data_IF_095126060088
#
_entry.id   IF_095126060088
#
_cell.length_a   1.000
_cell.length_b   1.000
_cell.length_c   1.000
_cell.angle_alpha   90.00
_cell.angle_beta   90.00
_cell.angle_gamma   90.00
#
_symmetry.space_group_name_H-M   'P 1'
#
loop_
_entity.id
_entity.type
_entity.pdbx_description
1 polymer ?
#
# COMPACT_ATOMS: atom_id res chain seq x y z
N UNK A 1 -7.75 -34.28 -5.40
CA UNK A 1 -6.91 -33.16 -4.85
C UNK A 1 -7.41 -33.29 -3.45
N UNK A 2 -6.27 -33.08 -2.52
CA UNK A 2 -6.56 -33.06 -0.62
C UNK A 2 -6.98 -31.61 -0.76
N UNK A 3 -8.35 -31.71 0.14
CA UNK A 3 -8.74 -30.56 0.14
C UNK A 3 -7.79 -29.90 1.82
N UNK A 4 -6.62 -29.30 1.35
CA UNK A 4 -5.88 -28.87 2.63
C UNK A 4 -6.96 -27.48 2.84
N UNK A 5 -7.33 -26.76 3.78
CA UNK A 5 -7.91 -26.04 4.15
C UNK A 5 -6.91 -24.64 4.33
N UNK A 6 -6.85 -23.41 3.80
CA UNK A 6 -5.70 -22.36 3.91
C UNK A 6 -5.32 -22.01 5.05
N UNK A 7 -4.27 -22.26 5.70
CA UNK A 7 -3.87 -21.96 7.30
C UNK A 7 -4.33 -20.61 7.11
N UNK A 8 -4.90 -20.11 7.96
CA UNK A 8 -5.48 -18.63 8.68
C UNK A 8 -4.51 -17.64 8.73
N UNK A 9 -4.26 -16.26 8.06
CA UNK A 9 -3.36 -15.30 8.17
C UNK A 9 -2.79 -15.54 10.05
N UNK A 10 -1.74 -14.97 10.31
CA UNK A 10 -1.51 -14.88 11.96
C UNK A 10 -0.54 -13.33 11.76
N UNK A 11 -1.12 -12.58 13.40
CA UNK A 11 -0.78 -11.63 13.65
C UNK A 11 0.47 -11.81 14.43
N UNK A 12 0.97 -10.54 14.41
CA UNK A 12 2.43 -10.46 15.16
C UNK A 12 2.47 -8.23 15.65
N UNK A 13 3.03 -8.68 16.98
CA UNK A 13 3.26 -6.73 16.93
C UNK A 13 4.49 -6.70 16.68
N UNK A 14 3.61 -4.95 16.50
CA UNK A 14 5.27 -4.35 15.65
C UNK A 14 5.98 -3.63 16.30
N UNK A 15 6.95 -4.79 16.96
CA UNK A 15 7.98 -4.16 18.01
C UNK A 15 7.26 -3.94 19.26
N UNK A 16 7.45 -3.15 19.74
CA UNK A 16 6.33 -2.37 21.67
C UNK A 16 5.68 -1.44 21.16
N UNK A 17 4.94 -1.49 19.93
CA UNK A 17 4.01 -0.30 19.37
C UNK A 17 2.43 -0.74 19.82
N UNK A 18 2.65 -2.11 20.60
CA UNK A 18 0.92 -2.85 21.27
C UNK A 18 0.38 -2.73 19.25
N UNK A 19 0.47 -2.23 18.33
CA UNK A 19 0.11 -2.99 16.90
C UNK A 19 0.44 -4.25 16.50
N UNK A 20 -0.74 -4.63 16.19
CA UNK A 20 -0.94 -5.96 15.39
C UNK A 20 -1.04 -5.92 13.79
N UNK A 21 0.04 -6.58 13.18
CA UNK A 21 0.43 -6.25 11.97
C UNK A 21 0.07 -7.96 11.43
N UNK A 22 -0.59 -8.32 10.20
CA UNK A 22 -0.25 -9.53 9.47
C UNK A 22 0.83 -10.20 9.59
N UNK A 23 1.41 -11.28 9.10
CA UNK A 23 2.48 -11.59 9.13
C UNK A 23 2.93 -11.58 7.74
N UNK A 24 2.14 -11.59 6.76
CA UNK A 24 2.60 -10.91 5.15
C UNK A 24 1.74 -9.42 4.97
N UNK A 25 2.36 -8.63 4.53
CA UNK A 25 2.30 -7.53 4.20
C UNK A 25 1.96 -7.31 2.40
N UNK A 26 1.22 -6.33 1.90
CA UNK A 26 0.95 -6.03 0.49
C UNK A 26 1.88 -4.95 0.22
N UNK A 27 2.93 -5.19 -0.29
CA UNK A 27 3.55 -4.08 -1.42
C UNK A 27 3.39 -3.48 -2.47
N UNK A 28 3.15 -2.42 -2.43
CA UNK A 28 2.84 -1.08 -4.19
C UNK A 28 3.95 -1.12 -4.60
N UNK A 29 4.98 -1.38 -4.96
CA UNK A 29 5.90 -1.27 -5.79
C UNK A 29 6.13 -2.02 -6.91
N UNK A 30 5.78 -1.31 -8.04
CA UNK A 30 5.01 -1.08 -9.55
C UNK A 30 5.91 -0.47 -10.18
N UNK A 31 6.30 -0.45 -11.80
CA UNK A 31 6.13 0.45 -12.54
C UNK A 31 5.17 1.20 -13.04
N UNK A 32 5.51 2.66 -13.30
CA UNK A 32 4.33 3.21 -14.24
C UNK A 32 4.13 2.65 -14.98
N UNK A 33 2.82 2.20 -15.06
CA UNK A 33 2.29 1.85 -16.42
C UNK A 33 0.41 1.86 -16.38
N UNK A 34 -0.28 1.79 -17.51
CA UNK A 34 -1.35 2.16 -17.62
C UNK A 34 -2.41 0.82 -16.90
N UNK A 35 -1.91 -0.60 -17.10
CA UNK A 35 -2.29 -1.88 -16.94
C UNK A 35 -2.51 -1.49 -15.15
N UNK A 36 -1.94 -0.83 -14.65
CA UNK A 36 -1.95 -0.89 -13.15
C UNK A 36 -3.09 -0.28 -12.74
N UNK A 37 -4.56 -0.24 -12.81
CA UNK A 37 -5.54 0.71 -11.98
C UNK A 37 -5.92 0.55 -11.04
N UNK A 38 -6.66 1.75 -10.60
CA UNK A 38 -7.39 1.77 -9.38
C UNK A 38 -7.94 0.51 -9.09
N UNK A 39 -8.86 -0.06 -10.32
CA UNK A 39 -10.25 -1.61 -9.85
C UNK A 39 -9.05 -2.63 -9.56
N UNK A 40 -7.63 -2.56 -10.72
CA UNK A 40 -7.14 -3.87 -10.29
C UNK A 40 -6.54 -3.84 -9.03
N UNK A 41 -6.09 -2.76 -8.24
CA UNK A 41 -5.51 -2.58 -6.81
C UNK A 41 -6.58 -2.26 -5.73
N UNK A 42 -7.81 -2.59 -6.44
CA UNK A 42 -9.03 -2.57 -5.64
C UNK A 42 -9.02 -4.36 -5.08
N UNK A 43 -9.15 -4.80 -6.37
CA UNK A 43 -9.21 -6.12 -6.26
C UNK A 43 -8.23 -6.91 -5.77
N UNK A 44 -6.74 -6.76 -6.21
CA UNK A 44 -6.15 -7.28 -5.36
C UNK A 44 -5.65 -6.48 -4.08
N UNK A 45 -6.11 -5.82 -3.33
CA UNK A 45 -6.10 -5.32 -1.88
C UNK A 45 -7.44 -6.10 -1.44
N UNK A 46 -8.31 -6.74 -2.17
CA UNK A 46 -9.32 -7.11 -1.25
C UNK A 46 -9.07 -8.31 -1.52
N UNK A 47 -8.49 -9.59 -1.88
CA UNK A 47 -8.14 -10.78 -2.29
C UNK A 47 -7.13 -10.88 -0.78
N UNK A 48 -6.31 -9.39 -1.17
CA UNK A 48 -5.37 -9.81 0.20
C UNK A 48 -6.14 -9.91 1.85
N UNK A 49 -7.28 -8.89 1.85
CA UNK A 49 -7.93 -8.26 2.95
C UNK A 49 -8.56 -9.51 3.66
N UNK A 50 -9.53 -10.44 2.20
CA UNK A 50 -10.04 -11.72 2.83
C UNK A 50 -9.27 -12.94 3.03
N UNK A 51 -8.19 -12.84 3.44
CA UNK A 51 -6.89 -13.87 3.44
C UNK A 51 -6.66 -13.31 4.77
N UNK A 52 -6.79 -12.08 5.19
CA UNK A 52 -6.46 -11.43 6.34
C UNK A 52 -5.18 -10.89 6.89
N UNK A 53 -5.04 -10.21 5.33
CA UNK A 53 -4.04 -9.20 5.21
C UNK A 53 -4.57 -7.64 5.55
N UNK A 54 -3.81 -7.06 6.95
CA UNK A 54 -4.23 -6.23 7.43
C UNK A 54 -3.04 -4.63 7.07
N UNK A 55 -1.88 -5.07 6.38
CA UNK A 55 -0.57 -4.48 6.34
C UNK A 55 -0.21 -4.25 4.63
N UNK A 56 -0.41 -2.86 4.51
CA UNK A 56 -0.63 -2.31 2.93
C UNK A 56 0.69 -1.15 2.75
N UNK A 57 1.70 -1.54 1.97
CA UNK A 57 3.30 -0.89 2.17
C UNK A 57 2.89 0.10 1.01
N UNK A 58 3.93 1.16 1.03
CA UNK A 58 3.55 1.95 -0.42
C UNK A 58 4.94 3.00 -0.08
N UNK A 59 4.98 3.91 -0.98
CA UNK A 59 6.11 5.32 -1.34
C UNK A 59 5.68 6.04 -2.02
N UNK A 60 6.22 7.34 -2.07
CA UNK A 60 5.90 8.29 -3.11
C UNK A 60 6.34 8.35 -4.29
N UNK A 61 7.57 7.52 -4.27
CA UNK A 61 8.29 7.29 -5.32
C UNK A 61 7.61 6.30 -6.30
N UNK A 62 6.96 5.75 -5.75
CA UNK A 62 6.38 3.92 -6.70
C UNK A 62 5.54 4.33 -7.50
N UNK A 63 6.00 3.63 -8.58
CA UNK A 63 4.92 3.92 -9.91
C UNK A 63 4.84 5.51 -10.41
N UNK A 64 6.24 6.56 -9.94
CA UNK A 64 5.98 7.88 -9.73
C UNK A 64 4.86 7.99 -9.44
N UNK A 65 4.55 8.06 -8.07
CA UNK A 65 3.42 7.95 -7.60
C UNK A 65 1.76 7.77 -7.72
N UNK A 66 2.00 6.67 -8.39
CA UNK A 66 0.91 6.32 -9.42
C UNK A 66 0.65 4.98 -8.00
N UNK A 67 1.21 4.56 -7.29
CA UNK A 67 0.78 3.27 -6.85
C UNK A 67 -0.04 4.11 -5.20
N UNK A 68 0.70 5.10 -4.75
CA UNK A 68 -0.45 6.13 -3.54
C UNK A 68 -1.57 6.42 -4.35
N UNK A 69 -1.79 6.90 -5.66
CA UNK A 69 -3.30 7.49 -6.52
C UNK A 69 -4.03 6.41 -6.59
N UNK A 70 -3.24 4.86 -7.06
CA UNK A 70 -4.45 3.73 -7.11
C UNK A 70 -4.91 3.34 -5.88
N UNK A 71 -3.80 2.93 -5.16
CA UNK A 71 -4.26 2.62 -3.34
C UNK A 71 -5.22 3.17 -2.57
N UNK A 72 -5.44 4.60 -2.92
CA UNK A 72 -6.10 5.92 -2.38
C UNK A 72 -7.68 5.82 -3.07
N UNK A 73 -7.54 5.29 -4.06
CA UNK A 73 -8.65 5.33 -4.92
C UNK A 73 -9.35 3.98 -4.27
N UNK A 74 -8.52 2.68 -4.34
CA UNK A 74 -8.94 1.17 -3.94
C UNK A 74 -9.64 1.36 -2.50
N UNK A 75 -8.73 2.02 -1.35
CA UNK A 75 -9.50 2.41 -0.56
C UNK A 75 -10.55 2.83 -0.40
N UNK A 76 -10.77 3.86 -1.03
CA UNK A 76 -12.25 5.08 -1.00
C UNK A 76 -13.43 3.88 -1.52
N UNK A 77 -13.15 3.39 -2.28
CA UNK A 77 -13.86 1.92 -3.10
C UNK A 77 -14.02 0.80 -2.41
N UNK A 78 -13.45 0.16 -1.28
CA UNK A 78 -13.62 -0.65 -0.45
C UNK A 78 -14.44 -0.06 0.23
N UNK A 79 -14.22 0.81 1.53
CA UNK A 79 -14.85 1.53 2.34
C UNK A 79 -16.82 1.58 1.48
N UNK A 80 -16.92 2.34 0.65
CA UNK A 80 -17.83 2.47 0.45
C UNK A 80 -19.03 1.02 0.11
N UNK A 81 -18.20 0.21 -0.70
CA UNK A 81 -18.46 -1.38 -0.82
C UNK A 81 -18.79 -1.91 0.92
N UNK A 82 -18.28 -1.52 1.95
CA UNK A 82 -18.11 -2.11 3.12
C UNK A 82 -17.80 -3.41 2.79
N UNK A 83 -16.02 -3.62 2.74
CA UNK A 83 -15.22 -4.72 2.16
C UNK A 83 -14.29 -4.55 3.32
N UNK A 84 -13.86 -3.26 4.02
CA UNK A 84 -13.14 -2.54 4.96
C UNK A 84 -13.53 -1.45 5.92
N UNK A 85 -13.22 -1.25 6.88
CA UNK A 85 -13.49 0.33 7.52
C UNK A 85 -11.98 0.84 7.57
N UNK A 86 -11.86 2.37 7.51
CA UNK A 86 -10.34 2.93 8.06
C UNK A 86 -9.29 1.90 8.42
N UNK A 87 -9.94 1.53 10.03
CA UNK A 87 -9.38 1.41 10.90
C UNK A 87 -8.79 -0.55 10.94
N UNK A 88 -9.26 -0.73 9.98
CA UNK A 88 -9.12 -2.22 9.62
C UNK A 88 -7.76 -2.72 8.78
N UNK A 89 -6.92 -1.21 8.49
CA UNK A 89 -6.21 -1.21 7.32
C UNK A 89 -4.87 -0.42 8.30
N UNK A 90 -3.88 -0.88 8.13
CA UNK A 90 -2.76 -0.30 8.52
C UNK A 90 -1.49 0.25 7.50
N UNK A 91 -1.24 1.41 6.93
CA UNK A 91 -1.05 1.69 5.68
C UNK A 91 0.42 2.04 5.71
N UNK A 92 1.46 1.69 5.35
CA UNK A 92 2.38 2.60 5.22
C UNK A 92 2.75 3.79 4.35
N UNK A 93 3.70 4.71 4.36
CA UNK A 93 4.36 5.43 3.14
C UNK A 93 5.83 5.83 3.36
N UNK A 94 6.57 6.33 2.45
CA UNK A 94 8.26 6.25 2.67
C UNK A 94 8.49 7.54 1.60
N UNK A 95 8.84 8.33 2.34
CA UNK A 95 9.36 10.13 1.54
C UNK A 95 11.04 9.72 1.39
N UNK A 96 11.31 9.89 0.86
CA UNK A 96 12.75 10.48 0.29
C UNK A 96 12.77 10.91 -0.98
N UNK A 97 12.39 10.17 -2.24
CA UNK A 97 13.39 10.04 -3.05
C UNK A 97 12.02 11.75 -4.28
N UNK A 98 10.82 12.04 -3.88
CA UNK A 98 9.88 12.64 -4.32
C UNK A 98 9.11 11.26 -5.50
N UNK A 99 7.71 12.17 -5.84
CA UNK A 99 7.42 11.51 -7.05
C UNK A 99 7.54 11.50 -8.23
N UNK A 100 8.40 12.13 -8.82
CA UNK A 100 8.93 12.18 -9.84
C UNK A 100 10.17 11.77 -10.39
N UNK A 101 10.57 10.92 -11.36
CA UNK A 101 11.35 9.96 -12.07
C UNK A 101 12.60 10.75 -11.24
N UNK A 102 13.39 10.06 -10.53
CA UNK A 102 14.71 10.44 -9.95
C UNK A 102 15.79 10.17 -10.70
N UNK A 103 15.76 10.00 -12.04
CA UNK A 103 16.44 9.90 -12.93
C UNK A 103 16.33 11.52 -13.59
N UNK A 104 15.44 12.15 -13.55
CA UNK A 104 14.95 13.64 -13.60
C UNK A 104 15.75 14.59 -12.44
N UNK A 105 15.81 15.73 -13.90
CA UNK A 105 16.57 17.01 -12.74
C UNK A 105 15.01 17.11 -11.95
N UNK A 106 15.39 17.14 -10.84
CA UNK A 106 14.17 17.60 -9.86
C UNK A 106 13.93 18.92 -9.27
N UNK A 107 12.90 19.58 -9.03
CA UNK A 107 13.08 21.13 -8.41
C UNK A 107 14.40 20.83 -6.96
N UNK A 108 15.30 22.10 -6.30
CA UNK A 108 15.73 21.29 -5.59
C UNK A 108 14.70 21.11 -4.08
N UNK A 109 13.90 21.45 -3.85
CA UNK A 109 12.64 21.27 -2.98
C UNK A 109 12.07 19.97 -3.61
N UNK A 110 12.43 19.00 -4.38
CA UNK A 110 11.05 17.61 -4.92
C UNK A 110 11.10 16.95 -4.06
N UNK A 111 12.84 16.72 -3.36
CA UNK A 111 13.46 15.63 -2.74
C UNK A 111 13.43 15.65 -1.42
N UNK A 112 14.71 14.68 -0.53
CA UNK A 112 15.04 14.38 0.63
C UNK A 112 13.58 15.15 1.59
N UNK A 113 13.95 14.61 3.11
CA UNK A 113 13.54 14.85 4.22
C UNK A 113 13.21 16.38 4.65
N UNK A 114 12.95 17.60 4.01
CA UNK A 114 12.95 19.02 4.10
C UNK A 114 11.35 19.08 4.31
N UNK A 115 11.52 20.16 5.18
CA UNK A 115 10.15 20.60 5.26
C UNK A 115 8.86 20.88 4.22
N UNK A 116 9.79 21.37 3.08
CA UNK A 116 9.28 21.63 2.00
C UNK A 116 8.70 21.07 1.08
N UNK A 117 9.54 20.18 1.14
CA UNK A 117 8.77 18.34 0.73
C UNK A 117 8.33 17.40 0.93
N UNK A 118 8.50 17.73 2.50
CA UNK A 118 6.92 16.54 3.19
C UNK A 118 5.99 17.52 3.52
#
# INVERSE_FOLDING_TARGET
>A
MTDTKPTPMTYRFLGNSGMLVSKLSLGSWMDANDKYTADAWYDMMKLAFEHGVNFFDNAEVYGGGLAEKNMGVAIKKGIAKGTWSREDLVITTKIFFGSNDVMTKSSPNAQGLSRKHI
#
